data_IF_089738841099
#
_entry.id   IF_089738841099
#
_cell.length_a   1.000
_cell.length_b   1.000
_cell.length_c   1.000
_cell.angle_alpha   90.00
_cell.angle_beta   90.00
_cell.angle_gamma   90.00
#
_symmetry.space_group_name_H-M   'P 1'
#
loop_
_entity.id
_entity.type
_entity.pdbx_description
1 polymer ?
#
# COMPACT_ATOMS: atom_id res chain seq x y z
N UNK A 1 -30.06 -5.66 -33.29
CA UNK A 1 -31.11 -5.22 -32.27
C UNK A 1 -31.33 -6.04 -31.54
N UNK A 2 -30.95 -5.79 -30.39
CA UNK A 2 -31.67 -6.80 -29.28
C UNK A 2 -31.51 -8.60 -28.73
N UNK A 3 -30.32 -8.21 -28.14
CA UNK A 3 -30.14 -9.61 -27.37
C UNK A 3 -30.26 -8.48 -25.74
N UNK A 4 -31.19 -9.12 -25.19
CA UNK A 4 -31.55 -8.78 -24.02
C UNK A 4 -32.27 -9.50 -22.87
N UNK A 5 -30.94 -10.13 -22.00
CA UNK A 5 -32.13 -10.39 -20.49
C UNK A 5 -31.24 -12.15 -20.52
N UNK A 6 -30.17 -12.15 -20.24
CA UNK A 6 -29.40 -12.84 -19.52
C UNK A 6 -29.49 -14.24 -19.09
N UNK A 7 -29.32 -15.29 -19.70
CA UNK A 7 -28.91 -16.71 -19.34
C UNK A 7 -28.93 -17.27 -18.26
N UNK A 8 -29.82 -18.22 -17.53
CA UNK A 8 -29.30 -19.46 -17.08
C UNK A 8 -28.17 -19.82 -16.40
N UNK A 9 -28.30 -20.94 -15.74
CA UNK A 9 -26.62 -20.96 -15.05
C UNK A 9 -25.77 -22.30 -16.08
N UNK A 10 -25.88 -22.51 -17.05
CA UNK A 10 -25.62 -23.65 -17.74
C UNK A 10 -23.80 -23.13 -18.46
N UNK A 11 -23.69 -22.42 -18.74
CA UNK A 11 -22.50 -21.43 -19.05
C UNK A 11 -20.79 -22.05 -18.16
N UNK A 12 -21.44 -22.35 -16.85
CA UNK A 12 -20.34 -22.49 -16.00
C UNK A 12 -19.59 -23.70 -15.95
N UNK A 13 -19.96 -25.20 -16.71
CA UNK A 13 -19.89 -26.04 -17.03
C UNK A 13 -18.85 -26.55 -17.65
N UNK A 14 -18.74 -25.76 -18.78
CA UNK A 14 -17.02 -26.26 -20.11
C UNK A 14 -15.94 -26.24 -19.68
N UNK A 15 -15.33 -25.31 -18.45
CA UNK A 15 -14.17 -24.91 -18.18
C UNK A 15 -13.72 -24.89 -17.16
N UNK A 16 -13.52 -26.73 -16.70
CA UNK A 16 -12.78 -26.85 -15.34
C UNK A 16 -11.81 -28.18 -15.73
N UNK A 17 -11.03 -28.21 -15.13
CA UNK A 17 -9.90 -27.63 -14.34
C UNK A 17 -8.61 -27.73 -14.29
N UNK A 18 -7.34 -27.11 -14.06
CA UNK A 18 -6.34 -27.13 -14.78
C UNK A 18 -5.24 -26.16 -13.71
N UNK A 19 -5.07 -26.44 -12.53
CA UNK A 19 -3.91 -25.76 -11.96
C UNK A 19 -4.62 -24.83 -11.15
N UNK A 20 -5.22 -24.78 -9.86
CA UNK A 20 -5.09 -23.72 -9.06
C UNK A 20 -6.23 -23.12 -8.87
N UNK A 21 -6.95 -22.87 -8.38
CA UNK A 21 -8.19 -21.38 -7.78
C UNK A 21 -7.82 -19.78 -7.85
N UNK A 22 -8.14 -19.17 -8.14
CA UNK A 22 -9.32 -18.79 -8.04
C UNK A 22 -10.39 -18.02 -8.86
N UNK A 23 -11.74 -18.48 -9.14
CA UNK A 23 -13.11 -18.05 -9.59
C UNK A 23 -13.07 -16.68 -8.10
N UNK A 24 -12.79 -15.71 -8.32
CA UNK A 24 -13.27 -14.38 -8.35
C UNK A 24 -14.16 -13.54 -8.88
N UNK A 25 -14.49 -13.94 -10.38
CA UNK A 25 -15.35 -13.17 -11.04
C UNK A 25 -16.99 -12.99 -10.55
N UNK A 26 -17.17 -13.82 -10.45
CA UNK A 26 -18.68 -13.68 -9.71
C UNK A 26 -19.25 -13.74 -8.52
N UNK A 27 -18.18 -13.85 -7.73
CA UNK A 27 -18.32 -13.38 -6.33
C UNK A 27 -18.48 -12.40 -5.64
N UNK A 28 -17.32 -11.26 -6.32
CA UNK A 28 -17.54 -9.63 -6.51
C UNK A 28 -18.60 -8.93 -7.37
N UNK A 29 -19.27 -9.39 -8.02
CA UNK A 29 -20.50 -9.08 -8.69
C UNK A 29 -21.67 -9.39 -7.73
N UNK A 30 -22.04 -10.11 -6.77
CA UNK A 30 -22.60 -10.30 -5.72
C UNK A 30 -22.71 -9.52 -4.48
N UNK A 31 -21.49 -9.35 -4.43
CA UNK A 31 -20.43 -8.07 -3.48
C UNK A 31 -21.04 -6.38 -4.25
N UNK A 32 -20.98 -6.71 -5.13
CA UNK A 32 -20.83 -5.75 -5.99
C UNK A 32 -22.49 -4.34 -6.34
N UNK A 33 -23.56 -5.20 -5.54
CA UNK A 33 -24.63 -4.67 -5.24
C UNK A 33 -24.79 -3.84 -3.86
N UNK A 34 -24.16 -3.30 -3.52
CA UNK A 34 -24.56 -2.39 -2.40
C UNK A 34 -23.05 -1.44 -1.78
N UNK A 35 -23.51 0.17 -1.76
CA UNK A 35 -22.69 1.26 -0.73
C UNK A 35 -21.86 0.45 0.49
N UNK A 36 -21.91 -1.32 0.67
CA UNK A 36 -21.70 -1.67 2.01
C UNK A 36 -20.01 -1.99 1.63
N UNK A 37 -19.52 -2.78 0.58
CA UNK A 37 -18.25 -2.51 0.54
C UNK A 37 -17.10 -1.34 0.74
N UNK A 38 -17.22 -0.03 0.55
CA UNK A 38 -16.83 1.02 0.26
C UNK A 38 -17.08 1.52 2.01
N UNK A 39 -18.59 0.93 2.35
CA UNK A 39 -18.90 1.68 3.95
C UNK A 39 -17.31 0.46 4.25
N UNK A 40 -17.23 -0.90 4.76
CA UNK A 40 -16.61 -1.93 4.78
C UNK A 40 -14.89 -0.91 5.17
N UNK A 41 -14.80 -0.96 4.06
CA UNK A 41 -12.76 -0.49 3.84
C UNK A 41 -12.97 0.86 4.29
N UNK A 42 -13.96 1.58 4.67
CA UNK A 42 -14.11 3.08 5.27
C UNK A 42 -14.08 2.79 7.03
N UNK A 43 -14.88 1.62 7.34
CA UNK A 43 -14.75 1.03 8.41
C UNK A 43 -13.32 0.52 9.15
N UNK A 44 -12.56 0.04 8.09
CA UNK A 44 -11.44 -0.65 8.57
C UNK A 44 -10.17 -0.01 7.79
N UNK A 45 -10.03 1.18 7.31
CA UNK A 45 -9.13 2.01 6.61
C UNK A 45 -9.02 3.37 7.69
N UNK A 46 -10.29 3.60 8.35
CA UNK A 46 -9.69 4.84 9.34
C UNK A 46 -8.93 4.28 10.58
N UNK A 47 -9.89 3.04 11.62
CA UNK A 47 -8.50 2.96 12.68
C UNK A 47 -7.42 2.12 12.32
N UNK A 48 -6.77 1.74 10.94
CA UNK A 48 -5.68 1.32 10.68
C UNK A 48 -5.10 2.53 10.81
N UNK A 49 -5.23 3.52 9.74
CA UNK A 49 -4.72 4.72 10.11
C UNK A 49 -4.40 5.09 11.91
N UNK A 50 -5.13 5.21 12.86
CA UNK A 50 -5.24 5.62 13.98
C UNK A 50 -3.95 4.49 14.91
N UNK A 51 -4.38 3.17 14.22
CA UNK A 51 -3.19 2.13 15.17
C UNK A 51 -1.97 2.40 14.18
N UNK A 52 -1.84 2.72 13.08
CA UNK A 52 -0.24 2.85 12.59
C UNK A 52 0.13 4.20 13.17
N UNK A 53 -0.39 5.64 13.07
CA UNK A 53 -0.25 6.48 14.16
C UNK A 53 0.58 6.31 15.36
N UNK A 54 -0.11 5.35 16.45
CA UNK A 54 -0.12 4.93 17.55
C UNK A 54 1.05 4.13 17.63
N UNK A 55 1.75 3.09 16.80
CA UNK A 55 3.03 2.25 16.40
C UNK A 55 3.93 3.59 16.63
N UNK A 56 3.96 4.62 15.25
CA UNK A 56 4.94 5.65 15.15
C UNK A 56 5.30 5.96 16.08
N UNK A 57 4.45 6.82 16.90
CA UNK A 57 4.58 7.54 18.10
C UNK A 57 5.08 6.80 19.22
N UNK A 58 5.26 5.45 19.83
CA UNK A 58 5.23 4.50 20.23
C UNK A 58 6.85 4.05 20.21
N UNK A 59 7.26 3.85 18.90
CA UNK A 59 8.50 3.75 18.66
C UNK A 59 9.65 5.18 18.89
N UNK A 60 8.88 6.23 18.63
CA UNK A 60 9.63 7.67 18.77
C UNK A 60 9.80 7.96 20.13
N UNK A 61 8.50 7.58 21.06
CA UNK A 61 8.65 7.66 22.26
C UNK A 61 10.05 6.93 23.28
N UNK A 62 10.19 5.93 22.34
CA UNK A 62 11.43 5.42 22.68
C UNK A 62 12.80 5.73 22.94
N UNK A 63 13.41 6.57 22.14
CA UNK A 63 14.53 7.51 21.23
C UNK A 63 14.48 8.88 21.57
N UNK A 64 15.34 9.25 21.72
CA UNK A 64 15.58 10.77 22.29
C UNK A 64 15.81 11.00 20.67
N UNK A 65 14.66 11.60 19.73
CA UNK A 65 15.00 12.43 18.35
C UNK A 65 14.85 13.95 18.46
N UNK A 66 15.47 14.57 17.56
CA UNK A 66 15.50 15.77 17.55
C UNK A 66 14.31 16.48 17.04
N UNK A 67 13.14 17.27 17.54
CA UNK A 67 11.96 17.31 17.09
C UNK A 67 11.86 17.71 15.70
N UNK A 68 12.73 18.36 14.81
CA UNK A 68 12.71 18.60 13.62
C UNK A 68 12.77 16.94 13.00
N UNK A 69 13.05 15.93 13.54
CA UNK A 69 13.10 14.47 12.40
C UNK A 69 11.72 14.21 12.98
N UNK A 70 11.27 14.13 14.15
CA UNK A 70 10.53 13.37 14.47
C UNK A 70 9.22 13.85 13.37
N UNK A 71 9.32 15.39 13.48
CA UNK A 71 8.13 15.95 12.71
C UNK A 71 8.25 15.76 11.14
N UNK A 72 9.14 15.61 10.34
CA UNK A 72 9.70 15.38 8.94
C UNK A 72 9.03 13.72 8.97
N UNK A 73 9.54 12.44 9.76
CA UNK A 73 9.19 11.26 9.90
C UNK A 73 7.68 11.47 9.98
N UNK A 74 6.88 11.89 10.92
CA UNK A 74 5.62 11.85 11.18
C UNK A 74 4.65 12.61 10.45
N UNK A 75 4.79 13.37 9.06
CA UNK A 75 4.46 14.10 7.99
C UNK A 75 4.69 12.88 6.76
N UNK A 76 5.59 12.60 6.38
CA UNK A 76 5.64 11.31 5.78
C UNK A 76 4.83 10.48 5.72
N UNK A 77 4.75 9.65 6.79
CA UNK A 77 4.23 8.56 7.48
C UNK A 77 2.73 9.12 6.98
N UNK A 78 2.23 10.43 7.74
CA UNK A 78 0.74 10.66 7.50
C UNK A 78 0.32 11.00 5.92
N UNK A 79 1.49 11.46 5.41
CA UNK A 79 0.84 11.88 3.72
C UNK A 79 0.58 9.92 3.03
N UNK A 80 1.61 9.08 3.87
CA UNK A 80 1.65 7.68 2.98
C UNK A 80 0.70 6.93 3.44
N UNK A 81 0.42 7.13 4.82
CA UNK A 81 -1.06 6.53 5.22
C UNK A 81 -2.15 6.95 4.46
N UNK A 82 -2.81 8.10 4.39
CA UNK A 82 -3.32 8.29 4.07
C UNK A 82 -3.40 8.38 2.19
N UNK A 83 -2.25 8.84 1.48
CA UNK A 83 -2.57 7.72 0.43
C UNK A 83 -2.85 6.32 0.05
N UNK A 84 -2.69 5.94 1.07
CA UNK A 84 -2.97 4.40 1.06
C UNK A 84 -4.33 4.04 1.40
N UNK A 85 -5.13 5.17 2.40
CA UNK A 85 -6.65 4.91 2.86
C UNK A 85 -7.23 5.46 1.27
N UNK A 86 -7.18 6.43 0.52
CA UNK A 86 -7.21 6.78 -0.63
C UNK A 86 -7.75 5.68 -1.55
N UNK A 87 -6.66 5.17 -1.99
CA UNK A 87 -6.00 4.15 -3.01
C UNK A 87 -6.91 2.89 -2.75
N UNK A 88 -7.10 3.14 -1.87
CA UNK A 88 -8.18 1.10 -1.14
C UNK A 88 -9.68 1.76 -1.30
N UNK A 89 -9.94 2.37 -0.56
CA UNK A 89 -10.91 3.48 -1.11
C UNK A 89 -11.79 3.86 -2.64
N UNK A 90 -10.45 4.42 -3.67
CA UNK A 90 -11.23 4.72 -4.29
C UNK A 90 -10.99 3.18 -5.53
N UNK A 91 -10.17 2.38 -5.21
CA UNK A 91 -10.18 0.78 -5.70
C UNK A 91 -12.16 0.08 -5.53
N UNK A 92 -12.79 -0.07 -4.74
CA UNK A 92 -13.74 -0.53 -3.76
C UNK A 92 -15.00 0.07 -4.84
N UNK A 93 -14.89 1.80 -4.61
CA UNK A 93 -15.75 2.36 -5.67
C UNK A 93 -15.55 2.59 -6.94
N UNK A 94 -14.54 1.57 -7.55
CA UNK A 94 -14.56 0.64 -8.96
C UNK A 94 -13.62 1.66 -9.73
N UNK A 95 -12.74 2.69 -9.43
CA UNK A 95 -12.18 3.64 -10.08
C UNK A 95 -10.83 2.71 -10.21
N UNK A 96 -10.03 2.80 -11.64
CA UNK A 96 -8.85 2.02 -11.80
C UNK A 96 -7.52 2.85 -11.17
N UNK A 97 -7.67 2.08 -9.94
CA UNK A 97 -5.99 3.06 -9.26
C UNK A 97 -4.79 2.25 -9.38
N UNK A 98 -4.50 1.24 -10.24
CA UNK A 98 -3.35 0.27 -11.05
C UNK A 98 -2.36 1.56 -11.53
N UNK A 99 -2.66 2.40 -12.32
CA UNK A 99 -1.97 3.38 -12.95
C UNK A 99 -1.49 4.19 -12.21
N UNK A 100 -2.31 4.97 -10.69
CA UNK A 100 -1.83 5.46 -10.06
C UNK A 100 -1.06 5.14 -8.88
N UNK A 101 -0.96 3.77 -9.09
CA UNK A 101 -0.18 2.65 -7.58
C UNK A 101 1.48 2.63 -8.53
N UNK A 102 1.08 2.72 -10.34
CA UNK A 102 2.21 2.24 -10.84
C UNK A 102 2.95 3.92 -11.11
N UNK A 103 2.28 4.80 -11.24
CA UNK A 103 3.05 5.93 -10.93
C UNK A 103 3.88 6.36 -9.78
N UNK A 104 2.89 6.28 -8.59
CA UNK A 104 3.67 6.39 -7.41
C UNK A 104 4.75 5.49 -7.14
N UNK A 105 4.75 4.15 -8.02
CA UNK A 105 5.92 3.42 -7.76
C UNK A 105 7.17 3.42 -8.72
N UNK A 106 7.21 4.81 -9.92
CA UNK A 106 8.15 5.47 -10.49
C UNK A 106 8.73 6.43 -9.54
N UNK A 107 7.52 7.37 -8.83
CA UNK A 107 8.15 8.45 -8.42
C UNK A 107 8.80 7.89 -6.72
N UNK A 108 8.42 6.67 -6.24
CA UNK A 108 9.07 6.21 -5.04
C UNK A 108 10.68 5.65 -5.51
N UNK A 109 11.18 5.27 -6.49
CA UNK A 109 12.09 4.49 -7.34
C UNK A 109 12.49 5.74 -7.55
N UNK A 110 12.69 7.16 -8.22
CA UNK A 110 13.32 8.47 -8.20
C UNK A 110 13.52 8.82 -6.94
N UNK A 111 12.90 9.07 -5.87
CA UNK A 111 13.23 9.25 -4.86
C UNK A 111 14.32 8.49 -3.76
N UNK A 112 14.29 7.10 -4.04
CA UNK A 112 15.36 5.96 -3.91
C UNK A 112 16.50 6.34 -4.39
N UNK A 113 16.41 6.84 -5.59
CA UNK A 113 17.95 7.32 -6.48
C UNK A 113 18.54 8.64 -5.96
N UNK A 114 17.62 9.53 -5.39
CA UNK A 114 18.04 10.84 -5.43
C UNK A 114 18.94 10.64 -3.87
N UNK A 115 18.37 9.35 -2.70
CA UNK A 115 18.93 9.41 -1.62
C UNK A 115 20.03 8.00 -1.71
N UNK A 116 20.56 7.90 -2.64
CA UNK A 116 21.06 6.31 -2.90
C UNK A 116 22.62 7.28 -2.05
N UNK A 117 23.18 8.36 -2.95
CA UNK A 117 24.61 9.20 -1.97
C UNK A 117 24.43 9.26 -1.07
N UNK A 118 23.49 9.77 -0.29
CA UNK A 118 23.68 9.91 0.80
C UNK A 118 23.46 8.53 1.72
N UNK A 119 22.83 7.04 1.01
CA UNK A 119 22.77 5.83 1.62
C UNK A 119 24.21 5.33 1.45
N UNK A 120 24.77 5.74 0.73
CA UNK A 120 26.60 5.05 0.45
C UNK A 120 27.18 5.54 1.32
N UNK A 121 27.76 6.83 1.83
CA UNK A 121 28.57 7.46 2.64
C UNK A 121 27.76 7.54 4.68
N UNK A 122 26.14 6.90 4.24
CA UNK A 122 26.39 6.05 5.91
C UNK A 122 26.86 4.67 6.05
N UNK A 123 26.47 3.76 4.91
CA UNK A 123 27.20 2.52 4.77
C UNK A 123 28.77 2.82 4.88
N UNK A 124 29.29 3.58 4.05
CA UNK A 124 30.69 3.49 4.19
C UNK A 124 31.20 3.65 5.82
N UNK A 125 30.47 4.86 6.47
CA UNK A 125 30.95 5.20 7.63
C UNK A 125 30.63 4.36 8.37
N UNK A 126 29.61 3.31 8.42
CA UNK A 126 29.25 2.05 9.32
C UNK A 126 30.70 1.13 9.11
N UNK A 127 30.68 0.78 7.84
CA UNK A 127 31.73 0.02 7.41
C UNK A 127 33.13 0.25 8.06
N UNK A 128 33.95 1.37 7.71
CA UNK A 128 34.47 2.07 8.18
C UNK A 128 35.06 1.79 10.25
N UNK A 129 33.99 1.75 11.06
CA UNK A 129 33.52 1.37 12.37
C UNK A 129 33.98 -0.36 12.91
N UNK A 130 33.19 -0.71 11.37
CA UNK A 130 33.05 -2.28 12.01
C UNK A 130 34.74 -2.80 11.24
N UNK A 131 34.69 -2.54 10.18
CA UNK A 131 36.33 -3.03 9.91
C UNK A 131 37.62 -2.62 10.51
N UNK A 132 37.35 -1.22 10.91
CA UNK A 132 38.49 -0.63 11.70
C UNK A 132 39.37 -0.80 10.71
N UNK A 133 39.97 -0.03 9.82
CA UNK A 133 40.88 -0.32 8.85
C UNK A 133 42.00 0.83 8.89
N UNK A 134 41.65 1.63 10.07
CA UNK A 134 42.79 2.50 9.87
C UNK A 134 42.83 2.23 11.92
N UNK A 135 43.81 1.78 11.96
CA UNK A 135 44.58 1.30 13.45
C UNK A 135 45.85 2.11 13.50
N UNK A 136 45.87 2.97 13.82
CA UNK A 136 46.86 3.56 14.40
C UNK A 136 47.63 2.73 15.84
#
# INVERSE_FOLDING_TARGET
MGCRGTTTPVSCLDDLPTSFEPTYGCASELVGTGPVSALLVLVIGIPLIGIAKRYLRKLFDRTEFDEALENFIYRIAGVAMWGLVILTAASELGINVTGIVAAFGILGLAVAFAAQDTMENVIAGIFIIVDRPFRE
#
